data_IF_770300737693
#
_entry.id   IF_770300737693
#
_cell.length_a   1.000
_cell.length_b   1.000
_cell.length_c   1.000
_cell.angle_alpha   90.00
_cell.angle_beta   90.00
_cell.angle_gamma   90.00
#
_symmetry.space_group_name_H-M   'P 1'
#
loop_
_entity.id
_entity.type
_entity.pdbx_description
1 polymer ?
#
# COMPACT_ATOMS: atom_id res chain seq x y z
N UNK A 1 50.35 8.36 12.86
CA UNK A 1 50.89 9.41 11.84
C UNK A 1 49.57 10.39 11.49
N UNK A 2 49.74 11.64 12.49
CA UNK A 2 49.07 12.71 12.84
C UNK A 2 47.68 13.12 12.74
N UNK A 3 46.88 13.17 13.57
CA UNK A 3 45.45 14.21 13.97
C UNK A 3 46.32 15.40 14.09
N UNK A 4 45.34 16.54 13.08
CA UNK A 4 45.05 17.36 13.11
C UNK A 4 43.73 18.22 13.35
N UNK A 5 43.11 18.68 14.56
CA UNK A 5 42.32 19.62 15.43
C UNK A 5 41.58 20.36 14.13
N UNK A 6 40.42 20.44 14.03
CA UNK A 6 39.60 21.60 13.29
C UNK A 6 39.01 22.78 14.64
N UNK A 7 38.88 23.36 14.76
CA UNK A 7 38.34 24.71 15.86
C UNK A 7 37.44 25.04 15.40
N UNK A 8 36.54 25.15 16.79
CA UNK A 8 35.53 25.54 17.01
C UNK A 8 35.37 26.83 17.21
N UNK A 9 34.93 28.04 16.34
CA UNK A 9 34.22 29.41 16.38
C UNK A 9 32.87 29.80 16.94
N UNK A 10 33.08 29.88 17.85
CA UNK A 10 31.93 30.51 18.53
C UNK A 10 31.48 31.96 18.59
N UNK A 11 30.24 32.29 18.15
CA UNK A 11 29.31 33.76 17.77
C UNK A 11 28.70 33.94 19.52
N UNK A 12 28.88 34.97 19.95
CA UNK A 12 28.67 35.16 21.55
C UNK A 12 27.77 36.26 20.29
N UNK A 13 26.33 36.19 20.88
CA UNK A 13 24.89 37.45 20.52
C UNK A 13 24.62 38.14 21.74
N UNK A 14 25.18 39.38 22.29
CA UNK A 14 24.81 39.79 23.23
C UNK A 14 23.80 40.32 23.42
N UNK A 15 22.64 40.16 24.72
CA UNK A 15 21.50 40.93 25.32
C UNK A 15 21.49 42.44 24.95
N UNK A 16 20.97 42.99 24.28
CA UNK A 16 20.62 44.45 24.03
C UNK A 16 18.82 44.72 24.90
N UNK A 17 19.05 45.02 25.86
CA UNK A 17 17.12 45.43 26.42
C UNK A 17 17.25 47.30 25.89
N UNK A 18 16.56 47.10 25.29
CA UNK A 18 15.96 48.36 24.99
C UNK A 18 14.38 48.57 25.67
N UNK A 19 14.20 50.05 26.64
CA UNK A 19 12.98 50.04 27.54
C UNK A 19 11.97 50.92 26.40
N UNK A 20 10.67 50.49 26.28
CA UNK A 20 10.23 51.22 25.63
C UNK A 20 8.92 52.15 26.44
N UNK A 21 8.64 53.35 26.08
CA UNK A 21 7.63 53.99 26.50
C UNK A 21 5.91 53.67 26.92
N UNK A 22 5.41 53.62 27.90
CA UNK A 22 4.23 53.63 27.99
C UNK A 22 3.13 54.73 27.12
N UNK A 23 2.74 54.58 25.94
CA UNK A 23 1.49 55.61 25.12
C UNK A 23 0.30 54.79 25.76
N UNK A 24 -0.67 55.93 25.52
CA UNK A 24 -1.80 56.09 25.96
C UNK A 24 -2.61 54.83 25.47
N UNK A 25 -4.17 54.83 25.91
CA UNK A 25 -5.19 53.78 25.29
C UNK A 25 -5.76 54.84 25.30
N UNK A 26 -6.34 54.71 23.93
CA UNK A 26 -7.23 55.40 23.00
C UNK A 26 -8.15 54.13 22.50
N UNK A 27 -9.42 54.63 23.23
CA UNK A 27 -10.66 53.82 23.19
C UNK A 27 -10.62 53.12 21.81
N UNK A 28 -10.90 52.03 21.16
CA UNK A 28 -11.10 51.26 19.60
C UNK A 28 -12.91 51.27 19.55
N UNK A 29 -13.49 52.05 19.07
CA UNK A 29 -15.17 51.56 18.81
C UNK A 29 -15.12 50.15 18.95
N UNK A 30 -16.52 49.91 19.50
CA UNK A 30 -16.94 48.44 19.30
C UNK A 30 -17.77 48.09 17.71
N UNK A 31 -16.59 47.37 17.28
CA UNK A 31 -16.96 46.15 16.57
C UNK A 31 -18.20 45.53 16.67
N UNK A 32 -19.22 45.64 16.02
CA UNK A 32 -20.77 44.82 16.26
C UNK A 32 -19.83 43.70 16.14
N UNK A 33 -20.84 42.51 16.75
CA UNK A 33 -20.31 41.17 16.68
C UNK A 33 -21.02 41.04 15.29
N UNK A 34 -20.65 39.99 14.40
CA UNK A 34 -21.56 39.59 13.18
C UNK A 34 -22.25 38.55 14.12
N UNK A 35 -23.61 38.79 13.75
CA UNK A 35 -24.12 37.58 14.07
C UNK A 35 -23.89 36.35 13.12
N UNK A 36 -23.43 35.16 14.55
CA UNK A 36 -23.28 33.61 14.44
C UNK A 36 -24.60 33.64 13.88
N UNK A 37 -25.15 33.64 12.82
CA UNK A 37 -26.12 32.51 12.24
C UNK A 37 -25.55 31.08 12.58
N UNK A 38 -26.01 30.45 13.05
CA UNK A 38 -25.40 28.77 13.47
C UNK A 38 -26.54 28.23 12.63
N UNK A 39 -25.88 28.30 11.40
CA UNK A 39 -26.41 27.52 9.86
C UNK A 39 -25.92 26.40 10.48
N UNK A 40 -27.16 25.48 10.54
CA UNK A 40 -26.86 23.92 11.07
C UNK A 40 -26.46 23.44 9.33
N UNK A 41 -25.23 23.21 9.46
CA UNK A 41 -24.55 22.40 8.32
C UNK A 41 -25.25 21.06 8.78
N UNK A 42 -26.11 20.36 7.38
CA UNK A 42 -26.31 19.29 7.09
C UNK A 42 -25.36 18.22 7.87
N UNK A 43 -25.23 17.03 8.31
CA UNK A 43 -24.31 15.96 8.50
C UNK A 43 -23.39 15.58 7.33
N UNK A 44 -24.34 15.73 6.31
CA UNK A 44 -23.99 15.13 4.56
C UNK A 44 -23.07 16.80 4.24
N UNK A 45 -23.58 17.56 4.65
CA UNK A 45 -22.40 18.68 3.85
C UNK A 45 -21.40 18.86 4.47
N UNK A 46 -21.61 18.18 5.97
CA UNK A 46 -19.90 18.26 6.91
C UNK A 46 -19.23 17.03 6.26
N UNK A 47 -19.77 15.92 5.70
CA UNK A 47 -18.87 14.75 5.30
C UNK A 47 -19.03 14.96 4.10
N UNK A 48 -19.65 16.04 2.95
CA UNK A 48 -19.20 16.14 1.79
C UNK A 48 -17.49 17.25 2.19
N UNK A 49 -17.77 17.88 2.87
CA UNK A 49 -16.20 18.49 3.18
C UNK A 49 -15.06 17.75 3.40
N UNK A 50 -15.42 16.81 4.17
CA UNK A 50 -14.57 15.91 4.55
C UNK A 50 -14.08 15.05 3.85
N UNK A 51 -14.72 14.52 3.01
CA UNK A 51 -14.50 13.35 1.54
C UNK A 51 -13.62 14.11 0.36
N UNK A 52 -12.74 13.87 -0.02
CA UNK A 52 -12.02 14.71 -1.40
C UNK A 52 -11.85 13.06 -1.99
N UNK A 53 -11.89 13.56 -3.08
CA UNK A 53 -11.32 12.55 -4.82
C UNK A 53 -9.94 12.59 -4.70
N UNK A 54 -9.12 11.87 -4.92
CA UNK A 54 -7.80 11.99 -5.41
C UNK A 54 -7.78 11.89 -6.55
N UNK A 55 -6.39 12.24 -6.95
CA UNK A 55 -6.48 12.43 -8.66
C UNK A 55 -5.82 10.75 -8.69
N UNK A 56 -6.39 10.47 -10.19
CA UNK A 56 -5.88 9.05 -10.32
C UNK A 56 -4.67 9.42 -11.45
N UNK A 57 -3.50 8.46 -11.22
CA UNK A 57 -2.74 8.99 -12.24
C UNK A 57 -2.71 7.45 -13.00
N UNK A 58 -1.78 7.30 -14.17
CA UNK A 58 -2.37 6.22 -15.43
C UNK A 58 -0.71 5.93 -15.78
N UNK A 59 -0.38 5.02 -14.83
CA UNK A 59 1.07 4.58 -14.85
C UNK A 59 1.50 3.50 -16.03
N UNK A 60 0.18 2.74 -16.39
CA UNK A 60 0.32 1.57 -17.30
C UNK A 60 1.04 2.39 -18.74
N UNK A 61 2.31 1.62 -19.14
CA UNK A 61 2.78 1.77 -20.54
C UNK A 61 2.08 1.67 -21.41
N UNK A 62 1.83 2.31 -22.45
CA UNK A 62 1.10 2.44 -24.07
C UNK A 62 1.76 0.99 -24.59
N UNK A 63 2.95 0.66 -24.25
CA UNK A 63 3.39 -0.63 -25.42
C UNK A 63 2.95 -1.94 -24.41
N UNK A 64 2.42 -1.70 -23.46
CA UNK A 64 1.80 -3.38 -22.93
C UNK A 64 0.66 -3.74 -23.46
N UNK A 65 0.24 -4.88 -23.76
CA UNK A 65 -0.39 -5.07 -24.64
C UNK A 65 -1.34 -6.17 -24.07
N UNK A 66 -2.65 -6.21 -24.58
CA UNK A 66 -3.68 -7.19 -23.54
C UNK A 66 -3.88 -7.05 -22.41
N UNK A 67 -3.75 -5.59 -21.68
CA UNK A 67 -4.09 -5.23 -20.57
C UNK A 67 -5.13 -5.17 -20.38
N UNK A 68 -5.79 -5.10 -18.86
CA UNK A 68 -7.28 -5.09 -18.42
C UNK A 68 -6.97 -3.97 -17.52
N UNK A 69 -8.56 -3.30 -17.58
CA UNK A 69 -8.75 -2.36 -16.86
C UNK A 69 -7.90 -2.44 -15.11
N UNK A 70 -7.26 -1.47 -14.50
CA UNK A 70 -6.33 -1.56 -13.35
C UNK A 70 -7.57 -1.11 -12.20
N UNK A 71 -7.97 -2.31 -11.73
CA UNK A 71 -8.89 -1.66 -10.97
C UNK A 71 -8.75 -3.14 -9.30
N UNK A 72 -9.39 -2.27 -7.92
CA UNK A 72 -9.35 -4.12 -7.17
C UNK A 72 -11.00 -4.79 -7.47
N UNK A 73 -11.63 -5.69 -7.66
CA UNK A 73 -12.41 -6.67 -8.03
C UNK A 73 -12.65 -7.06 -6.40
N UNK A 74 -14.05 -6.24 -5.77
CA UNK A 74 -14.27 -6.23 -4.43
C UNK A 74 -15.89 -6.33 -3.96
N UNK A 75 -16.74 -7.02 -5.30
CA UNK A 75 -17.88 -7.21 -5.45
C UNK A 75 -19.05 -7.07 -4.16
N UNK A 76 -18.37 -7.61 -2.87
CA UNK A 76 -18.97 -7.83 -1.69
C UNK A 76 -18.35 -6.29 -0.65
N UNK A 77 -17.68 -5.59 -1.12
CA UNK A 77 -17.32 -4.09 -0.39
C UNK A 77 -16.67 -4.56 0.48
N UNK A 78 -15.70 -5.57 1.03
CA UNK A 78 -14.50 -6.30 2.17
C UNK A 78 -13.89 -5.18 2.28
N UNK A 79 -13.54 -4.00 1.63
CA UNK A 79 -12.73 -2.81 1.94
C UNK A 79 -13.67 -1.51 2.34
N UNK A 80 -14.85 -1.52 2.04
CA UNK A 80 -15.65 -0.50 2.82
C UNK A 80 -15.15 -0.14 3.99
N UNK A 81 -15.11 -1.00 5.06
CA UNK A 81 -14.98 -0.17 6.10
C UNK A 81 -13.30 0.80 6.51
N UNK A 82 -12.02 -0.21 5.28
CA UNK A 82 -10.79 0.59 5.48
C UNK A 82 -11.37 2.13 4.82
N UNK A 83 -11.94 2.14 4.09
CA UNK A 83 -12.39 3.53 2.86
C UNK A 83 -12.77 4.37 3.75
N UNK A 84 -14.32 3.68 4.72
CA UNK A 84 -14.53 4.99 5.49
C UNK A 84 -13.32 4.91 6.80
N UNK A 85 -12.95 4.75 6.92
CA UNK A 85 -11.52 5.36 8.01
C UNK A 85 -10.62 6.23 7.23
N UNK A 86 -10.27 5.61 6.49
CA UNK A 86 -9.46 6.17 5.22
C UNK A 86 -9.97 7.97 4.99
N UNK A 87 -11.01 7.93 4.95
CA UNK A 87 -11.73 9.31 3.67
C UNK A 87 -12.13 10.17 5.68
N UNK A 88 -12.12 9.31 6.83
CA UNK A 88 -11.88 10.31 7.80
C UNK A 88 -10.52 10.60 8.64
N UNK A 89 -9.92 9.60 8.31
CA UNK A 89 -7.99 9.76 8.66
C UNK A 89 -8.10 10.58 9.85
N UNK A 90 -8.71 10.29 10.84
CA UNK A 90 -8.26 10.84 12.39
C UNK A 90 -7.46 10.19 13.27
N UNK A 91 -6.72 8.81 12.76
CA UNK A 91 -6.12 8.46 13.92
C UNK A 91 -4.77 7.44 12.58
N UNK A 92 -3.81 7.02 13.01
CA UNK A 92 -3.05 6.28 12.72
C UNK A 92 -3.75 4.97 11.84
N UNK A 93 -3.63 5.48 10.60
CA UNK A 93 -4.51 4.05 9.84
C UNK A 93 -3.58 3.29 9.25
N UNK A 94 -3.47 1.82 9.99
CA UNK A 94 -2.34 0.98 9.15
C UNK A 94 -2.37 0.11 8.45
N UNK A 95 -1.50 -0.13 7.43
CA UNK A 95 -1.73 -0.89 6.37
C UNK A 95 -0.25 -2.20 6.63
N UNK A 96 -0.49 -3.01 6.71
CA UNK A 96 0.36 -3.94 6.61
C UNK A 96 0.66 -4.93 5.19
N UNK A 97 1.45 -4.41 4.63
CA UNK A 97 1.63 -5.29 3.46
C UNK A 97 2.29 -6.81 3.82
N UNK A 98 1.93 -7.78 3.30
CA UNK A 98 2.80 -9.25 3.79
C UNK A 98 2.89 -10.01 2.35
N UNK A 99 4.19 -10.53 1.80
CA UNK A 99 4.35 -11.15 0.91
C UNK A 99 5.74 -11.98 0.76
N UNK A 100 6.48 -12.45 -0.39
CA UNK A 100 7.34 -13.28 -0.79
C UNK A 100 9.03 -11.49 -1.05
N UNK A 101 9.38 -12.55 -1.86
CA UNK A 101 10.53 -11.54 -2.35
C UNK A 101 10.54 -10.34 -2.82
N UNK A 102 9.46 -10.23 -3.55
CA UNK A 102 8.57 -9.04 -4.05
C UNK A 102 8.22 -8.07 -3.31
N UNK A 103 7.72 -8.38 -2.07
CA UNK A 103 7.50 -7.16 -1.08
C UNK A 103 8.89 -7.22 0.00
N UNK A 104 9.78 -8.08 -0.14
CA UNK A 104 11.09 -7.90 0.77
C UNK A 104 11.85 -7.38 0.29
N UNK A 105 12.12 -7.35 -1.20
CA UNK A 105 12.56 -6.09 -1.71
C UNK A 105 12.28 -4.36 -1.60
N UNK A 106 11.22 -4.48 -1.07
CA UNK A 106 10.57 -3.34 -0.54
C UNK A 106 10.34 -1.82 -1.40
N UNK A 107 11.24 -2.26 -2.91
CA UNK A 107 10.46 -0.94 -3.65
C UNK A 107 9.33 -0.76 -3.80
N UNK A 108 9.09 -2.09 -4.76
CA UNK A 108 7.45 -2.21 -4.65
C UNK A 108 6.32 -1.93 -3.49
N UNK A 109 6.57 -2.38 -2.42
CA UNK A 109 5.11 -1.66 -1.22
C UNK A 109 6.19 -0.23 -1.13
N UNK A 110 7.27 0.24 -1.08
CA UNK A 110 7.61 1.64 -0.75
C UNK A 110 7.59 2.58 -1.81
N UNK A 111 6.87 2.67 -3.10
CA UNK A 111 6.21 3.30 -3.95
C UNK A 111 4.86 3.32 -3.19
N UNK A 112 4.18 2.28 -3.42
CA UNK A 112 2.69 2.39 -2.86
C UNK A 112 2.93 3.37 -1.02
N UNK A 113 3.51 2.92 -0.43
CA UNK A 113 3.62 3.88 1.06
C UNK A 113 3.91 5.48 0.13
N UNK A 114 4.68 5.89 -0.31
CA UNK A 114 4.98 7.15 -0.80
C UNK A 114 4.27 8.11 -1.43
N UNK A 115 3.11 7.08 -2.08
CA UNK A 115 2.15 7.73 -3.22
C UNK A 115 0.72 8.05 -2.32
N UNK A 116 0.35 6.92 -0.91
CA UNK A 116 -0.63 7.34 -0.27
C UNK A 116 -0.47 8.11 0.56
N UNK A 117 1.15 8.19 1.20
CA UNK A 117 1.93 9.25 1.82
C UNK A 117 1.24 10.84 1.55
N UNK A 118 1.63 10.71 -0.14
CA UNK A 118 1.67 12.00 -0.78
C UNK A 118 0.21 12.36 -0.86
N UNK A 119 -0.77 11.41 -1.29
CA UNK A 119 -2.00 11.44 -0.85
C UNK A 119 -2.66 12.12 -0.01
N UNK A 120 -2.24 10.95 1.12
CA UNK A 120 -3.10 11.81 2.41
C UNK A 120 -2.56 11.93 3.93
N UNK A 121 -1.46 12.97 3.26
CA UNK A 121 -0.25 13.16 4.34
C UNK A 121 0.71 11.99 4.67
N UNK A 122 1.78 12.73 5.50
CA UNK A 122 2.94 12.38 6.11
C UNK A 122 2.85 12.19 7.58
N UNK A 123 2.37 12.84 8.24
CA UNK A 123 2.93 12.94 9.72
C UNK A 123 2.65 11.52 10.52
N UNK A 124 2.00 10.80 10.13
CA UNK A 124 1.44 9.67 10.90
C UNK A 124 3.30 9.01 11.18
N UNK A 125 4.27 9.20 10.55
CA UNK A 125 5.20 8.32 10.20
C UNK A 125 6.76 9.13 10.43
N UNK A 126 7.62 8.92 11.50
CA UNK A 126 8.97 9.31 10.93
C UNK A 126 9.51 9.11 9.93
N UNK A 127 10.09 9.69 8.98
CA UNK A 127 10.79 10.02 7.57
C UNK A 127 12.04 9.31 7.86
N UNK A 128 12.50 7.82 8.48
CA UNK A 128 13.82 7.30 8.83
C UNK A 128 13.78 6.63 7.44
N UNK A 129 14.35 7.39 6.50
CA UNK A 129 14.44 6.58 5.09
C UNK A 129 15.63 4.96 5.41
N UNK A 130 16.64 5.51 6.25
CA UNK A 130 17.56 4.16 6.86
C UNK A 130 16.95 2.86 7.42
N UNK A 131 16.29 3.28 8.65
CA UNK A 131 15.17 2.28 9.10
C UNK A 131 14.84 1.58 8.62
N UNK A 132 13.54 2.40 7.68
CA UNK A 132 12.65 1.37 7.02
C UNK A 132 12.97 1.05 5.68
N UNK A 133 14.28 1.11 5.29
CA UNK A 133 15.08 0.53 4.13
C UNK A 133 15.48 -1.06 5.10
N UNK A 134 15.32 -1.36 5.69
CA UNK A 134 16.45 -2.11 6.68
C UNK A 134 15.43 -3.33 7.25
N UNK A 135 14.15 -2.30 8.17
CA UNK A 135 13.29 -3.32 8.89
C UNK A 135 12.00 -3.17 7.92
N UNK A 136 11.57 -2.63 7.23
CA UNK A 136 10.45 -2.35 6.71
C UNK A 136 8.90 -1.81 7.17
N UNK A 137 9.38 -1.68 8.50
CA UNK A 137 8.56 -1.13 9.36
C UNK A 137 8.62 -0.02 9.85
N UNK A 138 7.06 0.75 9.52
CA UNK A 138 7.45 1.96 9.51
C UNK A 138 7.26 2.59 11.26
N UNK A 139 7.86 3.96 11.67
CA UNK A 139 8.20 3.91 12.93
C UNK A 139 7.28 5.59 13.25
N UNK A 140 6.02 5.25 14.00
CA UNK A 140 4.86 5.87 13.95
C UNK A 140 4.82 7.58 15.26
N UNK A 141 4.26 8.23 14.28
CA UNK A 141 4.13 9.62 15.57
C UNK A 141 3.40 8.82 16.37
N UNK A 142 2.03 8.83 16.24
CA UNK A 142 0.52 8.99 16.74
C UNK A 142 0.48 10.04 16.03
N UNK A 143 0.26 10.62 15.55
CA UNK A 143 -0.28 11.69 14.34
C UNK A 143 -1.52 10.34 13.56
N UNK A 144 -2.87 11.63 13.39
CA UNK A 144 -3.16 10.77 11.91
C UNK A 144 -2.52 10.83 10.86
N UNK A 145 -2.97 9.95 9.89
CA UNK A 145 -2.34 9.59 8.68
C UNK A 145 -1.54 8.44 8.63
N UNK A 146 -1.15 7.88 7.02
CA UNK A 146 -1.15 6.66 6.92
C UNK A 146 0.47 5.93 7.23
N UNK A 147 0.07 4.75 7.98
CA UNK A 147 1.27 3.73 8.55
C UNK A 147 1.05 2.83 7.84
N UNK A 148 2.48 2.55 6.73
CA UNK A 148 2.91 1.25 5.86
C UNK A 148 3.84 0.69 5.90
N UNK A 149 3.28 -0.30 6.96
CA UNK A 149 4.31 -1.46 7.42
C UNK A 149 4.53 -2.66 6.09
N UNK A 150 5.97 -3.04 5.85
CA UNK A 150 6.27 -4.14 4.87
C UNK A 150 7.19 -5.43 5.73
N UNK A 151 6.52 -6.41 5.43
CA UNK A 151 6.73 -7.75 5.97
C UNK A 151 7.19 -8.76 5.12
N UNK A 152 8.09 -8.68 4.49
CA UNK A 152 7.82 -9.91 3.13
C UNK A 152 9.49 -10.49 3.47
N UNK A 153 9.02 -12.31 3.65
CA UNK A 153 9.87 -13.23 3.32
C UNK A 153 10.62 -13.45 2.13
N UNK A 154 11.87 -13.73 2.14
CA UNK A 154 12.76 -14.48 0.79
C UNK A 154 11.71 -15.84 0.41
N UNK A 155 11.44 -16.39 -0.54
CA UNK A 155 11.11 -17.41 -1.41
C UNK A 155 10.02 -17.83 -0.27
N UNK A 156 9.42 -16.80 0.25
CA UNK A 156 7.99 -17.39 1.14
C UNK A 156 6.81 -17.66 -0.15
N UNK A 157 5.87 -19.19 0.60
CA UNK A 157 4.98 -19.36 0.02
C UNK A 157 3.56 -18.99 1.46
N UNK A 158 1.95 -18.73 1.14
CA UNK A 158 1.25 -18.77 1.97
C UNK A 158 1.52 -19.10 3.07
N UNK A 159 1.95 -20.89 2.83
CA UNK A 159 2.48 -21.90 4.36
C UNK A 159 3.56 -21.68 4.77
N UNK A 160 5.15 -21.59 3.90
CA UNK A 160 6.27 -20.88 5.39
C UNK A 160 5.80 -19.56 5.57
N UNK A 161 4.93 -18.62 5.04
CA UNK A 161 4.89 -17.56 5.71
C UNK A 161 4.03 -17.72 7.05
N UNK A 162 3.15 -18.53 7.24
CA UNK A 162 2.30 -18.66 8.35
C UNK A 162 3.08 -19.20 9.53
N UNK A 163 4.15 -18.81 9.94
CA UNK A 163 4.85 -19.18 11.35
C UNK A 163 3.77 -18.32 12.26
N UNK A 164 3.83 -18.66 13.40
CA UNK A 164 3.27 -17.85 14.71
C UNK A 164 4.21 -17.38 15.04
N UNK A 165 5.87 -16.54 14.98
CA UNK A 165 6.23 -15.61 14.97
C UNK A 165 5.64 -14.54 13.90
N UNK A 166 5.85 -14.68 12.79
CA UNK A 166 5.17 -13.96 11.49
C UNK A 166 3.92 -13.36 11.61
N UNK A 167 3.00 -14.58 12.28
CA UNK A 167 1.75 -13.94 12.66
C UNK A 167 1.10 -13.34 13.80
N UNK A 168 2.29 -13.60 14.87
CA UNK A 168 2.39 -12.34 15.89
C UNK A 168 3.02 -11.51 15.33
N UNK A 169 3.70 -11.07 14.15
CA UNK A 169 4.01 -9.74 14.16
C UNK A 169 3.46 -8.96 13.64
N UNK A 170 2.34 -9.45 12.97
CA UNK A 170 1.22 -8.83 12.24
C UNK A 170 0.18 -8.12 12.87
N UNK A 171 -0.20 -9.34 13.67
CA UNK A 171 -1.49 -8.94 15.36
C UNK A 171 -0.41 -7.68 15.98
N UNK A 172 0.49 -7.89 16.41
CA UNK A 172 1.25 -6.64 17.12
C UNK A 172 1.12 -5.60 16.31
N UNK A 173 1.22 -5.72 14.83
CA UNK A 173 1.09 -3.54 14.17
C UNK A 173 -0.26 -3.50 14.07
N UNK A 174 -1.42 -4.07 14.55
CA UNK A 174 -2.73 -3.81 14.45
C UNK A 174 -3.22 -3.63 13.62
N UNK A 175 -2.62 -4.14 12.37
CA UNK A 175 -3.65 -3.43 11.39
C UNK A 175 -4.92 -2.77 10.93
N UNK A 176 -5.17 -2.07 9.97
CA UNK A 176 -6.87 -1.61 9.43
C UNK A 176 -6.44 -2.63 8.02
N UNK A 177 -5.71 -2.42 7.44
CA UNK A 177 -5.62 -3.53 5.77
C UNK A 177 -4.39 -4.46 5.79
N UNK A 178 -4.79 -5.69 5.63
CA UNK A 178 -3.56 -6.38 5.55
C UNK A 178 -3.51 -6.70 3.74
N UNK A 179 -2.69 -6.35 2.96
CA UNK A 179 -2.26 -7.00 1.78
C UNK A 179 -1.53 -7.77 1.73
N UNK A 180 -1.82 -9.12 0.84
CA UNK A 180 -1.19 -10.42 0.71
C UNK A 180 -0.97 -10.16 -0.63
N UNK A 181 0.45 -10.40 -0.55
CA UNK A 181 1.09 -10.76 -2.21
C UNK A 181 1.67 -11.70 -2.18
N UNK A 182 1.53 -13.22 -2.56
CA UNK A 182 2.60 -14.68 -2.80
C UNK A 182 1.93 -14.84 -4.01
N UNK A 183 2.06 -16.32 -4.58
CA UNK A 183 2.01 -16.69 -5.40
C UNK A 183 3.46 -17.42 -6.33
N UNK A 184 4.41 -16.23 -6.30
CA UNK A 184 4.91 -16.50 -7.26
C UNK A 184 6.15 -17.79 -7.03
N UNK A 185 6.04 -18.17 -5.51
CA UNK A 185 6.90 -19.57 -5.17
C UNK A 185 5.89 -20.20 -5.76
N UNK A 186 4.94 -20.23 -5.30
CA UNK A 186 3.65 -21.45 -5.29
C UNK A 186 4.06 -21.98 -6.87
N UNK A 187 4.01 -21.18 -7.91
CA UNK A 187 4.25 -21.44 -9.17
C UNK A 187 5.49 -21.98 -9.34
N UNK A 188 6.64 -21.83 -8.52
CA UNK A 188 8.01 -22.10 -8.59
C UNK A 188 8.01 -23.57 -8.07
N UNK A 189 7.16 -23.81 -7.39
CA UNK A 189 7.10 -25.42 -6.78
C UNK A 189 7.61 -26.38 -7.51
N UNK A 190 8.09 -27.61 -6.78
CA UNK A 190 8.42 -28.76 -7.94
C UNK A 190 6.86 -29.00 -8.53
N UNK A 191 5.65 -29.07 -7.59
CA UNK A 191 4.47 -30.00 -8.06
C UNK A 191 3.23 -28.74 -7.42
N UNK A 192 2.72 -27.92 -8.13
CA UNK A 192 1.37 -27.36 -8.27
C UNK A 192 0.05 -27.86 -7.65
N UNK A 193 -0.60 -27.69 -6.47
CA UNK A 193 -2.08 -28.50 -6.38
C UNK A 193 -2.60 -27.39 -5.40
N UNK A 194 -4.16 -26.97 -6.73
CA UNK A 194 -4.38 -25.92 -5.84
C UNK A 194 -5.31 -26.43 -4.86
N UNK A 195 -5.50 -27.20 -4.79
CA UNK A 195 -6.14 -27.83 -3.59
C UNK A 195 -5.28 -27.53 -2.34
N UNK A 196 -3.96 -27.83 -2.38
CA UNK A 196 -3.08 -27.45 -1.29
C UNK A 196 -2.86 -26.16 -1.07
N UNK A 197 -2.77 -25.32 -2.51
CA UNK A 197 -2.53 -23.70 -2.59
C UNK A 197 -3.95 -23.29 -1.67
N UNK A 198 -5.10 -23.66 -2.09
CA UNK A 198 -6.05 -22.94 -1.02
C UNK A 198 -6.44 -23.35 0.74
N UNK A 199 -5.87 -24.67 1.17
CA UNK A 199 -5.36 -25.04 2.56
C UNK A 199 -4.45 -24.16 2.85
N UNK A 200 -3.55 -23.41 1.84
CA UNK A 200 -2.54 -22.81 2.49
C UNK A 200 -2.97 -21.36 2.82
N UNK A 201 -3.46 -21.09 1.97
CA UNK A 201 -4.32 -19.61 1.98
C UNK A 201 -5.74 -19.70 3.03
N UNK A 202 -6.58 -20.94 3.20
CA UNK A 202 -7.08 -20.42 4.47
C UNK A 202 -6.44 -20.56 5.66
N UNK A 203 -5.42 -21.85 5.86
CA UNK A 203 -4.18 -21.46 7.19
C UNK A 203 -4.12 -20.10 7.12
N UNK A 204 -3.37 -19.25 6.35
CA UNK A 204 -2.68 -18.22 6.93
C UNK A 204 -3.75 -17.04 6.88
N UNK A 205 -4.92 -16.86 6.07
CA UNK A 205 -5.78 -15.98 6.31
C UNK A 205 -7.07 -16.50 7.49
N UNK A 206 -6.92 -17.42 7.69
CA UNK A 206 -7.68 -17.26 9.46
C UNK A 206 -6.55 -17.42 10.89
N UNK A 207 -5.78 -18.02 10.47
CA UNK A 207 -4.60 -16.95 11.76
C UNK A 207 -4.55 -15.09 11.57
N UNK A 208 -4.62 -14.94 10.52
CA UNK A 208 -4.57 -13.30 10.60
C UNK A 208 -5.79 -13.00 11.09
N UNK A 209 -7.29 -13.42 10.66
CA UNK A 209 -8.39 -12.84 11.12
C UNK A 209 -9.03 -12.94 12.77
N UNK A 210 -8.44 -14.22 13.22
CA UNK A 210 -8.10 -14.86 14.36
C UNK A 210 -7.95 -13.43 14.84
N UNK A 211 -6.32 -13.05 15.02
CA UNK A 211 -5.65 -12.01 15.78
C UNK A 211 -5.84 -10.54 15.49
N UNK A 212 -6.35 -10.03 14.04
CA UNK A 212 -6.98 -9.08 13.38
C UNK A 212 -8.67 -8.81 13.10
N UNK A 213 -9.38 -9.30 13.74
CA UNK A 213 -10.60 -9.42 13.14
C UNK A 213 -11.07 -8.24 13.29
N UNK A 214 -10.27 -6.50 13.22
CA UNK A 214 -11.13 -5.52 12.85
C UNK A 214 -10.45 -5.00 11.43
N UNK A 215 -9.51 -5.88 10.99
CA UNK A 215 -8.66 -5.70 9.47
C UNK A 215 -9.20 -6.10 8.54
N UNK A 216 -9.39 -5.41 7.13
CA UNK A 216 -9.66 -5.96 5.99
C UNK A 216 -8.66 -6.31 5.44
N UNK A 217 -9.04 -7.56 4.24
CA UNK A 217 -8.40 -8.05 3.32
C UNK A 217 -8.11 -7.90 2.01
N UNK A 218 -6.76 -7.55 0.99
CA UNK A 218 -6.38 -7.42 -0.03
C UNK A 218 -5.63 -8.13 -0.61
N UNK A 219 -5.94 -9.13 -1.31
CA UNK A 219 -5.21 -10.46 -2.27
C UNK A 219 -4.63 -9.48 -3.54
N UNK A 220 -3.03 -9.84 -3.80
CA UNK A 220 -2.59 -9.18 -4.93
C UNK A 220 -2.02 -10.77 -5.73
N UNK A 221 -2.60 -10.92 -7.08
CA UNK A 221 -1.90 -11.71 -7.96
C UNK A 221 -0.57 -11.57 -8.46
N UNK A 222 0.07 -13.09 -8.51
CA UNK A 222 1.50 -12.39 -9.10
C UNK A 222 1.70 -11.77 -10.06
N UNK A 223 3.03 -11.24 -10.10
CA UNK A 223 3.16 -10.56 -11.60
C UNK A 223 3.38 -11.42 -13.24
N UNK A 224 3.45 -12.57 -12.91
CA UNK A 224 4.42 -13.38 -14.14
C UNK A 224 6.04 -13.69 -13.91
N UNK A 225 6.35 -14.79 -14.20
CA UNK A 225 7.15 -14.98 -13.78
C UNK A 225 8.07 -15.80 -15.39
N UNK A 226 9.09 -15.97 -15.14
CA UNK A 226 10.06 -17.35 -16.21
C UNK A 226 10.36 -18.24 -15.56
N UNK A 227 10.10 -19.80 -16.05
CA UNK A 227 10.85 -20.77 -15.38
C UNK A 227 12.04 -21.73 -16.42
N UNK A 228 12.82 -22.14 -15.66
CA UNK A 228 13.73 -22.95 -17.00
C UNK A 228 13.15 -24.43 -16.90
N UNK A 229 13.43 -24.81 -18.81
CA UNK A 229 12.59 -25.80 -19.34
C UNK A 229 13.86 -27.04 -19.21
N UNK A 230 14.36 -27.43 -18.22
CA UNK A 230 14.80 -28.59 -17.50
C UNK A 230 16.29 -27.86 -16.82
N UNK A 231 17.52 -28.31 -16.48
CA UNK A 231 18.25 -27.95 -15.57
C UNK A 231 19.45 -27.32 -17.13
N UNK A 232 19.27 -27.40 -17.87
CA UNK A 232 20.29 -26.32 -18.84
C UNK A 232 19.40 -25.51 -20.02
N UNK A 233 17.80 -25.97 -19.99
CA UNK A 233 16.86 -25.81 -21.07
C UNK A 233 16.77 -23.90 -21.00
N UNK A 234 15.89 -23.47 -22.19
CA UNK A 234 16.00 -21.71 -22.12
C UNK A 234 15.12 -21.41 -21.06
N UNK A 235 15.11 -20.21 -20.68
CA UNK A 235 13.74 -19.72 -19.93
C UNK A 235 12.52 -19.76 -20.57
N UNK A 236 11.33 -20.26 -20.13
CA UNK A 236 9.77 -20.30 -20.81
C UNK A 236 9.42 -19.70 -19.76
N UNK A 237 7.73 -18.98 -20.65
CA UNK A 237 6.72 -18.26 -19.74
C UNK A 237 6.39 -19.52 -18.32
N UNK A 238 5.96 -18.93 -16.94
CA UNK A 238 5.75 -20.49 -16.45
C UNK A 238 4.53 -20.88 -16.40
N UNK A 239 4.07 -21.77 -17.11
CA UNK A 239 3.12 -22.28 -17.34
C UNK A 239 2.05 -22.77 -15.90
N UNK A 240 2.45 -22.15 -14.78
CA UNK A 240 2.10 -22.87 -13.56
C UNK A 240 2.05 -21.29 -12.83
N UNK A 241 2.06 -20.36 -13.51
CA UNK A 241 1.46 -18.84 -13.19
C UNK A 241 -0.17 -18.99 -13.45
N UNK A 242 -0.22 -18.96 -13.98
CA UNK A 242 -2.08 -18.82 -14.78
C UNK A 242 -2.70 -20.21 -13.58
N UNK A 243 -2.35 -20.95 -13.15
CA UNK A 243 -3.17 -22.27 -12.17
C UNK A 243 -3.14 -21.28 -11.02
N UNK A 244 -1.66 -20.88 -10.64
CA UNK A 244 -2.32 -20.37 -9.43
C UNK A 244 -2.82 -18.95 -9.33
N UNK A 245 -3.03 -18.28 -10.08
CA UNK A 245 -3.71 -16.88 -10.38
C UNK A 245 -5.43 -17.45 -10.05
N UNK A 246 -5.54 -18.55 -11.49
CA UNK A 246 -6.91 -19.05 -11.12
C UNK A 246 -7.77 -19.35 -9.65
N UNK A 247 -6.14 -20.19 -9.03
CA UNK A 247 -6.68 -20.67 -7.51
C UNK A 247 -6.88 -19.24 -6.40
N UNK A 248 -6.43 -18.27 -7.02
CA UNK A 248 -6.17 -17.24 -5.95
C UNK A 248 -7.58 -16.15 -6.62
N UNK A 249 -7.97 -16.11 -7.49
CA UNK A 249 -9.01 -15.22 -7.89
C UNK A 249 -10.38 -16.21 -7.43
N UNK A 250 -10.21 -17.73 -7.65
CA UNK A 250 -11.58 -18.59 -7.33
C UNK A 250 -11.40 -18.25 -5.84
N UNK A 251 -10.43 -18.36 -5.00
CA UNK A 251 -9.91 -18.53 -3.46
C UNK A 251 -11.05 -16.99 -3.21
N UNK A 252 -10.33 -15.91 -3.92
CA UNK A 252 -10.70 -14.38 -3.34
C UNK A 252 -12.42 -14.41 -3.52
N UNK A 253 -13.40 -15.22 -4.48
CA UNK A 253 -14.40 -15.14 -4.89
C UNK A 253 -15.13 -15.85 -3.64
N UNK A 254 -14.73 -17.06 -3.34
CA UNK A 254 -15.16 -18.28 -2.55
C UNK A 254 -15.34 -17.57 -1.00
N UNK A 255 -14.01 -16.84 -0.87
CA UNK A 255 -14.02 -15.73 0.37
C UNK A 255 -14.54 -14.81 0.99
N UNK A 256 -15.59 -13.89 0.10
CA UNK A 256 -15.69 -12.59 -0.62
C UNK A 256 -14.43 -11.76 0.06
N UNK A 257 -13.51 -11.75 -0.23
CA UNK A 257 -12.14 -11.20 -0.32
C UNK A 257 -12.01 -10.36 -1.52
N UNK A 258 -11.23 -8.79 -1.33
CA UNK A 258 -11.59 -7.91 -2.41
C UNK A 258 -9.67 -8.81 -3.47
N UNK A 259 -9.18 -8.56 -4.34
CA UNK A 259 -8.36 -8.78 -4.97
C UNK A 259 -7.77 -7.94 -6.02
N UNK A 260 -6.56 -7.49 -6.22
CA UNK A 260 -6.01 -7.06 -7.45
C UNK A 260 -5.46 -7.57 -7.76
N UNK A 261 -5.79 -8.07 -9.31
CA UNK A 261 -5.57 -9.00 -10.71
C UNK A 261 -4.40 -8.46 -11.10
N UNK A 262 -3.09 -8.28 -10.84
CA UNK A 262 -2.10 -7.98 -11.27
C UNK A 262 -1.65 -8.31 -12.75
N UNK A 263 -1.78 -9.87 -12.42
CA UNK A 263 -1.57 -10.78 -13.58
C UNK A 263 -2.09 -10.37 -14.77
N UNK A 264 -3.38 -10.02 -14.83
CA UNK A 264 -4.62 -9.70 -16.51
C UNK A 264 -4.03 -8.12 -16.39
N UNK A 265 -4.52 -7.38 -15.34
CA UNK A 265 -4.24 -6.08 -15.96
C UNK A 265 -3.24 -5.89 -16.74
N UNK A 266 -1.74 -6.44 -16.01
CA UNK A 266 -0.65 -6.21 -17.56
C UNK A 266 -0.57 -7.06 -17.93
N UNK A 267 -1.47 -7.97 -18.81
CA UNK A 267 -2.00 -8.22 -20.15
C UNK A 267 -1.68 -10.04 -20.18
N UNK A 268 -1.89 -10.74 -18.82
CA UNK A 268 -2.37 -12.31 -18.38
C UNK A 268 -1.54 -12.92 -18.97
N UNK A 269 -2.08 -14.29 -19.28
CA UNK A 269 -1.25 -15.32 -19.95
C UNK A 269 -0.12 -15.15 -21.43
N UNK A 270 -0.79 -14.14 -22.10
CA UNK A 270 -0.56 -14.15 -23.39
C UNK A 270 0.50 -13.11 -23.24
N UNK A 271 0.55 -12.40 -22.94
CA UNK A 271 1.04 -11.30 -22.90
C UNK A 271 1.96 -10.48 -21.22
N UNK A 272 2.05 -10.78 -19.98
CA UNK A 272 2.15 -10.11 -19.02
C UNK A 272 4.01 -10.32 -19.07
N UNK A 273 4.31 -11.99 -19.04
CA UNK A 273 5.82 -11.68 -18.93
C UNK A 273 6.74 -11.27 -20.17
N UNK A 274 5.89 -10.85 -21.54
CA UNK A 274 6.59 -10.46 -22.83
C UNK A 274 6.11 -8.94 -22.46
N UNK A 275 5.07 -8.27 -21.88
CA UNK A 275 5.30 -6.55 -21.51
C UNK A 275 6.57 -6.74 -20.41
N UNK A 276 6.42 -7.35 -19.67
CA UNK A 276 8.02 -7.08 -18.42
C UNK A 276 9.25 -7.14 -18.87
N UNK A 277 8.97 -8.36 -20.10
CA UNK A 277 10.54 -8.43 -20.89
C UNK A 277 10.81 -7.40 -21.53
N UNK A 278 10.13 -7.18 -22.58
CA UNK A 278 9.66 -6.04 -23.79
C UNK A 278 10.53 -4.46 -23.46
N UNK A 279 9.48 -4.45 -21.80
CA UNK A 279 9.66 -2.77 -21.39
C UNK A 279 11.07 -3.26 -20.41
N UNK A 280 11.91 -3.70 -20.33
CA UNK A 280 13.46 -4.28 -19.57
C UNK A 280 13.13 -4.38 -17.85
N UNK A 281 12.07 -4.66 -17.72
CA UNK A 281 11.36 -4.70 -16.21
C UNK A 281 12.15 -6.13 -15.65
N UNK A 282 12.30 -6.91 -16.07
CA UNK A 282 12.77 -8.12 -15.46
C UNK A 282 14.54 -7.88 -14.85
N UNK A 283 14.98 -8.53 -13.65
CA UNK A 283 16.20 -8.64 -13.70
C UNK A 283 16.47 -10.27 -14.73
N UNK A 284 17.93 -10.59 -14.18
CA UNK A 284 18.38 -11.41 -15.26
C UNK A 284 17.98 -12.73 -15.12
N UNK A 285 17.41 -13.32 -13.61
CA UNK A 285 16.47 -14.36 -13.61
C UNK A 285 15.19 -14.44 -13.53
N UNK A 286 14.52 -13.47 -15.01
CA UNK A 286 13.83 -13.37 -15.25
C UNK A 286 12.41 -13.81 -14.31
N UNK A 287 12.47 -13.46 -12.80
CA UNK A 287 11.60 -13.59 -11.55
C UNK A 287 11.33 -12.66 -11.04
N UNK A 288 12.50 -11.94 -10.49
CA UNK A 288 12.36 -10.48 -10.12
C UNK A 288 12.64 -9.15 -10.91
N UNK A 289 12.22 -8.28 -10.23
CA UNK A 289 12.47 -7.15 -11.28
C UNK A 289 13.23 -5.90 -10.92
N UNK A 290 13.95 -5.24 -12.46
CA UNK A 290 14.44 -4.35 -11.79
C UNK A 290 13.94 -2.86 -11.04
N UNK A 291 14.57 -2.14 -10.61
CA UNK A 291 14.61 -0.72 -10.02
C UNK A 291 12.89 -0.72 -10.36
N UNK A 292 13.10 -0.12 -11.85
CA UNK A 292 11.67 0.42 -12.39
C UNK A 292 10.52 -0.58 -12.77
N UNK A 293 10.86 -1.72 -12.84
CA UNK A 293 9.81 -2.71 -13.27
C UNK A 293 8.79 -2.36 -11.11
N UNK A 294 9.96 -2.88 -10.64
CA UNK A 294 9.16 -2.88 -8.89
C UNK A 294 8.48 -1.38 -8.70
N UNK A 295 9.20 -0.41 -9.46
CA UNK A 295 7.83 1.15 -9.42
C UNK A 295 6.60 0.85 -9.90
N UNK A 296 7.11 0.73 -11.42
CA UNK A 296 5.71 0.49 -11.92
C UNK A 296 4.35 -0.16 -11.31
N UNK A 297 5.45 -1.42 -10.74
CA UNK A 297 4.53 -2.62 -9.87
C UNK A 297 3.58 -1.45 -8.66
N UNK A 298 4.04 -0.94 -8.31
CA UNK A 298 4.03 0.23 -7.00
C UNK A 298 3.11 1.45 -7.39
N UNK A 299 3.36 1.85 -8.24
CA UNK A 299 2.19 2.82 -8.99
C UNK A 299 0.54 2.32 -9.54
N UNK A 300 1.25 0.97 -10.25
CA UNK A 300 -0.21 0.04 -9.95
C UNK A 300 -1.17 0.03 -9.49
N UNK A 301 -0.47 -0.62 -8.71
CA UNK A 301 -1.35 -1.22 -7.12
C UNK A 301 -1.85 0.36 -6.56
N UNK A 302 -1.12 1.34 -6.42
CA UNK A 302 -1.98 2.61 -5.77
C UNK A 302 -2.90 3.10 -6.79
N UNK A 303 -2.75 2.90 -8.07
CA UNK A 303 -3.66 3.69 -9.34
C UNK A 303 -4.76 2.82 -8.53
N UNK A 304 -4.94 1.67 -8.26
CA UNK A 304 -5.86 0.76 -8.15
C UNK A 304 -6.76 1.00 -7.00
N UNK A 305 -5.79 1.05 -6.01
CA UNK A 305 -5.95 1.90 -4.07
C UNK A 305 -7.11 2.84 -4.75
N UNK A 306 -6.58 3.71 -5.26
CA UNK A 306 -6.66 5.26 -4.85
C UNK A 306 -8.30 5.23 -6.07
N UNK A 307 -8.59 4.24 -7.16
CA UNK A 307 -9.46 4.16 -8.03
C UNK A 307 -10.78 3.53 -7.11
N UNK A 308 -10.90 2.56 -6.19
CA UNK A 308 -11.66 1.87 -4.88
C UNK A 308 -11.87 3.07 -4.00
N UNK A 309 -10.40 3.67 -3.48
CA UNK A 309 -11.48 4.73 -2.92
C UNK A 309 -12.67 5.77 -3.24
N UNK A 310 -12.07 6.50 -4.64
CA UNK A 310 -12.88 7.60 -4.99
C UNK A 310 -14.16 6.63 -5.55
N UNK A 311 -14.47 5.44 -5.97
CA UNK A 311 -15.47 4.67 -6.22
C UNK A 311 -16.33 4.49 -4.70
N UNK A 312 -15.70 4.19 -3.57
CA UNK A 312 -16.78 4.38 -2.40
C UNK A 312 -17.05 6.15 -2.18
N UNK A 313 -15.89 6.90 -2.36
CA UNK A 313 -16.78 8.34 -1.93
C UNK A 313 -17.68 8.86 -3.03
N UNK A 314 -17.39 8.43 -4.22
CA UNK A 314 -18.71 8.72 -5.36
C UNK A 314 -19.55 8.12 -4.76
N UNK A 315 -20.00 6.71 -4.17
CA UNK A 315 -21.27 6.19 -3.72
C UNK A 315 -21.78 6.73 -2.93
N UNK A 316 -21.11 7.58 -1.33
CA UNK A 316 -21.04 8.31 -0.08
C UNK A 316 -21.87 9.21 -0.58
N UNK A 317 -21.38 10.09 -1.66
CA UNK A 317 -21.80 11.23 -2.00
C UNK A 317 -23.58 11.37 -2.63
N UNK A 318 -23.42 10.19 -3.51
CA UNK A 318 -24.92 9.67 -4.32
C UNK A 318 -25.73 9.47 -3.13
N UNK A 319 -25.57 8.43 -2.57
CA UNK A 319 -26.44 8.06 -1.42
C UNK A 319 -26.89 9.16 -0.81
N UNK A 320 -26.41 10.25 -0.50
CA UNK A 320 -27.25 11.38 0.00
C UNK A 320 -28.14 11.95 -0.47
N UNK A 321 -28.23 12.09 -1.65
CA UNK A 321 -29.15 12.49 -2.37
C UNK A 321 -30.56 12.27 -2.53
N UNK A 322 -30.88 10.66 -1.83
CA UNK A 322 -31.95 9.98 -2.17
C UNK A 322 -32.63 9.50 -0.96
#
# INVERSE_FOLDING_TARGET
MKWSEIRFWGILFGFLLGALPLLAQDALPEKSRPDCHSGHVSDSEAMQQLMRFVEVSNPMPASFKGTTENTIIDPTHELEPFWQKLSVLDRPLRIVHIGDSHVRGHVYPYIVRRQLEDDFGREAVLDMQVSYRTSGLAQETGAAGIVYHIVGVNGATCASFATPENIRQIIELNPDLVILSFGTNEAHGRRYSSAEHLAQMDNLLGELKKGCPQAVYLLTTPPGAYVRNGRRGARVINPRTKLVVKTELDYAASRELAVWDMYHVVGGERYACLNWSNGNYFQRDKIHFTQDGYILQGLLLHEAIIKSYNNYVETQLDGTWN
#
